data_IF_098323930595
#
_entry.id   IF_098323930595
#
_cell.length_a   1.000
_cell.length_b   1.000
_cell.length_c   1.000
_cell.angle_alpha   90.00
_cell.angle_beta   90.00
_cell.angle_gamma   90.00
#
_symmetry.space_group_name_H-M   'P 1'
#
loop_
_entity.id
_entity.type
_entity.pdbx_description
1 polymer ?
#
# COMPACT_ATOMS: atom_id res chain seq x y z
N UNK A 1 -8.08 21.52 4.25
CA UNK A 1 -9.36 20.63 4.38
C UNK A 1 -9.30 19.69 4.71
N UNK A 2 -9.17 19.63 6.07
CA UNK A 2 -9.45 18.06 6.56
C UNK A 2 -10.64 18.38 7.92
N UNK A 3 -11.92 19.38 7.69
CA UNK A 3 -12.86 19.38 8.77
C UNK A 3 -13.98 18.66 8.41
N UNK A 4 -13.92 17.13 7.87
CA UNK A 4 -15.41 16.63 7.89
C UNK A 4 -15.19 15.00 8.26
N UNK A 5 -14.94 15.05 8.71
CA UNK A 5 -14.92 13.20 9.86
C UNK A 5 -15.09 13.21 11.02
N UNK A 6 -15.66 12.81 11.94
CA UNK A 6 -16.53 12.98 13.32
C UNK A 6 -17.05 14.00 14.08
N UNK A 7 -18.30 13.99 13.66
CA UNK A 7 -19.59 14.39 14.79
C UNK A 7 -20.22 13.51 15.52
N UNK A 8 -19.62 12.69 15.60
CA UNK A 8 -20.26 11.42 17.02
C UNK A 8 -19.06 11.79 18.29
N UNK A 9 -20.01 11.60 19.49
CA UNK A 9 -18.82 11.48 20.55
C UNK A 9 -18.87 10.21 20.41
N UNK A 10 -16.92 9.93 20.50
CA UNK A 10 -16.86 8.58 20.99
C UNK A 10 -17.54 7.84 22.00
N UNK A 11 -18.25 6.44 21.23
CA UNK A 11 -19.06 5.66 22.49
C UNK A 11 -20.60 6.08 22.21
N UNK A 12 -21.26 6.71 21.91
CA UNK A 12 -22.32 6.75 21.43
C UNK A 12 -22.82 5.42 20.46
N UNK A 13 -23.22 4.31 21.24
CA UNK A 13 -23.58 3.23 20.26
C UNK A 13 -23.28 1.80 21.06
N UNK A 14 -23.83 0.62 20.63
CA UNK A 14 -23.65 -0.27 20.59
C UNK A 14 -22.42 -1.04 20.46
N UNK A 15 -21.16 -0.94 21.56
CA UNK A 15 -20.11 -1.75 21.05
C UNK A 15 -20.26 -2.94 20.10
N UNK A 16 -19.51 -3.14 18.78
CA UNK A 16 -19.74 -4.13 17.85
C UNK A 16 -18.02 -4.64 17.81
N UNK A 17 -17.74 -5.57 17.63
CA UNK A 17 -16.40 -5.98 17.17
C UNK A 17 -15.63 -5.15 15.24
N UNK A 18 -17.39 -5.29 14.74
CA UNK A 18 -16.88 -4.86 13.54
C UNK A 18 -16.50 -3.11 13.55
N UNK A 19 -16.71 -2.59 14.52
CA UNK A 19 -16.93 -0.98 14.35
C UNK A 19 -15.68 -0.60 15.49
N UNK A 20 -14.86 -1.13 15.74
CA UNK A 20 -13.48 -0.97 16.69
C UNK A 20 -12.18 -1.62 15.72
N UNK A 21 -11.40 -0.65 15.23
CA UNK A 21 -10.24 -0.47 14.23
C UNK A 21 -9.26 -0.95 15.14
N UNK A 22 -9.36 -0.40 16.32
CA UNK A 22 -7.90 -0.80 17.11
C UNK A 22 -8.36 -0.77 18.56
N UNK A 23 -7.43 -1.14 20.02
CA UNK A 23 -7.62 -1.54 21.15
C UNK A 23 -6.43 -1.00 22.17
N UNK A 24 -6.34 -0.23 22.98
CA UNK A 24 -4.95 0.19 23.64
C UNK A 24 -4.98 -0.59 24.64
N UNK A 25 -4.21 -1.20 25.29
CA UNK A 25 -3.46 -1.52 26.69
C UNK A 25 -3.19 -0.23 27.31
N UNK A 26 -3.33 0.32 28.55
CA UNK A 26 -2.75 1.20 29.41
C UNK A 26 -2.01 1.16 31.00
N UNK A 27 -0.98 0.93 30.62
CA UNK A 27 -0.04 0.73 32.35
C UNK A 27 0.37 2.28 32.71
N UNK A 28 0.24 2.58 33.66
CA UNK A 28 0.36 3.76 34.45
C UNK A 28 0.86 3.37 35.58
N UNK A 29 2.42 3.86 36.04
CA UNK A 29 3.12 4.12 37.49
C UNK A 29 4.17 4.94 37.82
N UNK A 30 3.89 5.64 38.35
CA UNK A 30 4.63 6.77 39.21
C UNK A 30 4.55 7.94 37.64
N UNK A 31 3.50 8.18 37.51
CA UNK A 31 3.58 9.40 36.50
C UNK A 31 4.41 8.93 35.00
N UNK A 32 4.58 7.71 34.89
CA UNK A 32 4.64 6.68 33.06
C UNK A 32 3.62 6.21 33.11
N UNK A 33 3.37 6.06 31.62
CA UNK A 33 2.60 5.71 30.90
C UNK A 33 3.10 4.67 29.54
N UNK A 34 2.76 3.28 29.94
CA UNK A 34 3.39 2.87 28.26
C UNK A 34 1.66 2.51 27.70
N UNK A 35 1.85 3.08 26.20
CA UNK A 35 0.40 2.43 26.19
C UNK A 35 0.58 1.10 24.95
N UNK A 36 -0.05 -0.02 25.14
CA UNK A 36 0.39 -0.91 23.94
C UNK A 36 -1.21 -1.09 22.87
N UNK A 37 -0.48 -0.72 21.61
CA UNK A 37 -2.01 -0.33 20.85
C UNK A 37 -1.71 -1.67 19.86
N UNK A 38 -3.23 -2.43 19.73
CA UNK A 38 -3.11 -3.93 18.88
C UNK A 38 -4.63 -3.54 17.93
N UNK A 39 -4.55 -3.91 16.52
CA UNK A 39 -5.35 -3.57 15.73
C UNK A 39 -6.16 -4.96 16.07
N UNK A 40 -7.43 -4.58 15.64
CA UNK A 40 -8.92 -5.20 15.79
C UNK A 40 -8.64 -6.20 14.32
N UNK A 41 -8.37 -7.24 14.53
CA UNK A 41 -8.75 -8.48 13.39
C UNK A 41 -9.77 -9.39 13.71
N UNK A 42 -10.84 -8.83 12.38
CA UNK A 42 -12.21 -9.22 12.46
C UNK A 42 -11.99 -10.97 11.97
N UNK A 43 -12.58 -11.52 12.61
CA UNK A 43 -12.45 -13.40 12.88
C UNK A 43 -12.99 -13.76 11.50
N UNK A 44 -12.73 -13.16 9.94
CA UNK A 44 -13.23 -13.72 9.00
C UNK A 44 -13.33 -15.46 8.52
N UNK A 45 -11.96 -16.10 9.35
CA UNK A 45 -12.04 -17.21 9.00
C UNK A 45 -13.36 -18.34 9.75
N UNK A 46 -13.58 -17.36 11.04
CA UNK A 46 -14.91 -17.91 12.04
C UNK A 46 -16.08 -18.09 11.02
N UNK A 47 -16.17 -16.96 10.05
CA UNK A 47 -17.41 -16.53 9.32
C UNK A 47 -17.75 -17.58 8.58
N UNK A 48 -17.00 -18.61 8.21
CA UNK A 48 -17.01 -20.43 7.30
C UNK A 48 -17.53 -21.11 8.03
N UNK A 49 -18.44 -21.14 8.58
CA UNK A 49 -19.19 -22.43 9.19
C UNK A 49 -19.91 -22.33 10.56
N UNK A 50 -20.31 -23.03 11.31
CA UNK A 50 -21.13 -22.95 12.49
C UNK A 50 -19.87 -23.29 13.77
N UNK A 51 -20.11 -21.72 14.74
CA UNK A 51 -19.16 -22.28 15.81
C UNK A 51 -20.44 -22.35 16.99
N UNK A 52 -20.00 -22.88 18.09
CA UNK A 52 -20.52 -23.27 19.43
C UNK A 52 -20.10 -23.79 20.53
N UNK A 53 -20.76 -23.51 21.39
CA UNK A 53 -20.28 -24.52 22.92
C UNK A 53 -21.53 -25.27 23.37
N UNK A 54 -20.95 -26.60 23.32
CA UNK A 54 -21.36 -27.76 24.36
C UNK A 54 -21.96 -27.60 25.88
N UNK A 55 -22.74 -27.00 26.05
CA UNK A 55 -23.13 -27.22 27.43
C UNK A 55 -24.30 -28.48 27.84
N UNK A 56 -23.32 -29.20 28.55
CA UNK A 56 -24.34 -30.31 29.29
C UNK A 56 -24.78 -31.36 27.93
N UNK A 57 -26.12 -30.86 27.66
CA UNK A 57 -26.32 -32.18 26.49
C UNK A 57 -26.89 -31.27 25.12
N UNK A 58 -26.84 -29.66 25.21
CA UNK A 58 -26.97 -28.94 24.55
C UNK A 58 -26.30 -28.26 23.78
N UNK A 59 -26.48 -28.04 22.66
CA UNK A 59 -25.59 -27.20 21.34
C UNK A 59 -26.16 -25.96 21.49
N UNK A 60 -25.46 -24.56 22.12
CA UNK A 60 -25.85 -23.24 21.75
C UNK A 60 -24.58 -22.56 20.70
N UNK A 61 -25.28 -22.22 19.56
CA UNK A 61 -24.34 -21.58 18.13
C UNK A 61 -23.83 -19.89 18.85
N UNK A 62 -22.42 -19.49 18.55
CA UNK A 62 -22.19 -18.28 19.40
C UNK A 62 -22.49 -17.69 17.79
N UNK A 63 -22.88 -16.55 18.29
CA UNK A 63 -22.90 -15.34 17.32
C UNK A 63 -21.19 -14.87 17.23
N UNK A 64 -20.73 -15.38 15.87
CA UNK A 64 -19.15 -14.62 15.90
C UNK A 64 -19.29 -12.71 15.29
N UNK A 65 -20.34 -12.26 15.40
CA UNK A 65 -20.60 -11.18 15.00
C UNK A 65 -20.13 -10.66 16.27
N UNK A 66 -20.35 -11.14 17.34
CA UNK A 66 -20.20 -10.47 18.70
C UNK A 66 -18.82 -11.00 19.09
N UNK A 67 -18.47 -11.58 18.77
CA UNK A 67 -16.60 -11.96 19.16
C UNK A 67 -15.57 -10.74 19.30
N UNK A 68 -15.22 -10.33 19.96
CA UNK A 68 -14.22 -9.66 20.24
C UNK A 68 -12.74 -10.75 20.83
N UNK A 69 -11.82 -10.26 19.49
CA UNK A 69 -10.36 -11.27 19.76
C UNK A 69 -9.25 -10.49 20.60
N UNK A 70 -8.73 -11.00 21.56
CA UNK A 70 -7.47 -10.41 22.32
C UNK A 70 -6.37 -11.09 21.63
N UNK A 71 -5.10 -11.55 21.61
CA UNK A 71 -4.13 -11.94 21.54
C UNK A 71 -2.85 -11.19 22.08
N UNK A 72 -2.00 -12.42 21.56
CA UNK A 72 -0.49 -12.16 22.84
C UNK A 72 0.57 -11.32 21.76
N UNK A 73 -0.48 -10.43 20.67
CA UNK A 73 0.62 -9.59 19.84
C UNK A 73 0.75 -8.45 20.13
N UNK A 74 1.22 -7.47 20.20
CA UNK A 74 1.05 -5.75 19.92
C UNK A 74 1.47 -5.67 18.66
N UNK A 75 1.14 -4.54 18.00
CA UNK A 75 1.18 -4.09 16.94
C UNK A 75 2.21 -2.31 16.76
N UNK A 76 1.90 -1.77 18.07
CA UNK A 76 2.77 -0.29 18.52
C UNK A 76 2.64 -0.41 19.78
N UNK A 77 3.91 0.41 20.22
CA UNK A 77 4.45 0.68 21.89
C UNK A 77 4.54 1.98 21.68
N UNK A 78 3.53 3.02 22.24
CA UNK A 78 3.73 4.41 22.59
C UNK A 78 4.45 4.47 24.36
N UNK A 79 5.75 4.66 24.59
CA UNK A 79 6.03 5.05 25.58
C UNK A 79 6.67 6.45 25.52
N UNK A 80 6.74 7.35 26.48
CA UNK A 80 7.07 8.84 26.42
C UNK A 80 6.92 9.35 24.87
N UNK A 81 7.91 9.62 24.48
CA UNK A 81 7.72 10.53 23.30
C UNK A 81 8.34 9.74 21.89
N UNK A 82 8.00 8.29 22.36
CA UNK A 82 8.47 7.28 21.70
C UNK A 82 7.52 6.83 21.43
N UNK A 83 7.56 5.99 19.80
CA UNK A 83 6.55 5.21 19.34
C UNK A 83 7.40 3.86 18.76
N UNK A 84 7.20 2.98 19.06
CA UNK A 84 7.86 1.92 18.43
C UNK A 84 7.02 1.20 17.57
N UNK A 85 7.09 0.75 15.91
CA UNK A 85 6.57 0.27 15.25
C UNK A 85 6.61 -1.04 14.86
N UNK A 86 6.26 -2.55 15.46
CA UNK A 86 6.33 -3.40 15.64
C UNK A 86 5.78 -4.23 14.07
N UNK A 87 4.68 -3.41 13.74
CA UNK A 87 3.30 -4.07 12.57
C UNK A 87 3.22 -3.33 11.81
N UNK A 88 3.65 -2.73 10.84
CA UNK A 88 3.77 -1.38 10.04
C UNK A 88 2.43 -1.76 9.27
N UNK A 89 1.82 -2.87 9.14
CA UNK A 89 0.86 -3.29 7.88
C UNK A 89 -0.56 -2.54 9.11
N UNK A 90 -0.29 -2.61 10.50
CA UNK A 90 -1.65 -2.72 11.02
C UNK A 90 -1.34 -0.72 11.56
N UNK A 91 0.07 -0.66 11.69
CA UNK A 91 0.22 0.79 11.79
C UNK A 91 -0.59 1.50 10.48
N UNK A 92 -0.35 0.60 9.37
CA UNK A 92 -0.62 2.28 8.01
C UNK A 92 -2.23 1.97 8.04
N UNK A 93 -2.91 0.49 8.63
CA UNK A 93 -4.43 0.70 8.47
C UNK A 93 -5.13 1.36 9.26
N UNK A 94 -4.19 1.89 10.92
CA UNK A 94 -4.91 2.46 12.05
C UNK A 94 -4.77 3.91 11.60
N UNK A 95 -3.65 4.26 10.74
CA UNK A 95 -3.50 5.59 10.46
C UNK A 95 -4.38 5.75 9.00
N UNK A 96 -4.67 5.16 8.02
CA UNK A 96 -5.68 4.82 6.73
C UNK A 96 -4.54 5.73 6.12
N UNK A 97 -3.60 5.14 6.15
CA UNK A 97 -2.33 5.59 5.20
C UNK A 97 -2.42 5.27 3.59
N UNK A 98 -3.24 3.92 3.73
CA UNK A 98 -3.47 3.86 1.94
C UNK A 98 -4.30 4.87 1.23
N UNK A 99 -4.76 5.76 2.15
CA UNK A 99 -5.86 6.82 1.07
C UNK A 99 -4.57 7.88 0.93
N UNK A 100 -3.47 8.19 1.60
CA UNK A 100 -2.35 8.90 1.34
C UNK A 100 -1.93 8.61 0.31
N UNK A 101 -1.27 7.17 0.36
CA UNK A 101 -0.92 6.42 -0.55
C UNK A 101 -1.66 6.93 -2.33
N UNK A 102 -3.36 6.39 -2.37
CA UNK A 102 -3.48 6.69 -3.44
C UNK A 102 -3.73 8.40 -3.80
N UNK A 103 -3.81 9.32 -2.56
CA UNK A 103 -3.91 10.28 -3.55
C UNK A 103 -2.29 10.85 -3.68
N UNK A 104 -1.13 10.14 -3.35
CA UNK A 104 0.36 10.83 -3.59
C UNK A 104 0.05 9.72 -5.38
N UNK A 105 -0.02 8.63 -5.48
CA UNK A 105 0.22 8.14 -6.38
C UNK A 105 -0.72 8.80 -7.64
N UNK A 106 -2.21 8.77 -7.65
CA UNK A 106 -2.97 10.02 -8.72
C UNK A 106 -2.23 11.24 -8.82
N UNK A 107 -1.66 12.07 -7.76
CA UNK A 107 -0.87 13.16 -8.34
C UNK A 107 -0.32 12.83 -9.80
N UNK A 108 1.13 11.56 -9.08
CA UNK A 108 2.01 11.22 -9.71
C UNK A 108 1.49 10.93 -11.39
N UNK A 109 0.42 10.07 -11.41
CA UNK A 109 -0.25 9.95 -12.66
C UNK A 109 -1.03 10.44 -13.20
N UNK A 110 -1.01 12.10 -12.74
CA UNK A 110 -1.88 13.02 -13.40
C UNK A 110 -0.75 13.62 -14.42
N UNK A 111 0.45 13.37 -14.67
CA UNK A 111 1.15 13.97 -15.27
C UNK A 111 1.25 14.32 -17.12
N UNK A 112 0.58 15.48 -17.42
CA UNK A 112 0.33 15.12 -18.49
C UNK A 112 1.54 14.15 -19.53
N UNK A 113 2.68 14.20 -18.83
CA UNK A 113 3.63 13.51 -19.97
C UNK A 113 3.88 12.16 -20.13
N UNK A 114 3.24 11.74 -19.30
CA UNK A 114 2.69 10.02 -19.46
C UNK A 114 1.60 9.84 -20.15
N UNK A 115 0.25 10.88 -20.42
CA UNK A 115 -0.58 10.64 -20.98
C UNK A 115 -0.40 11.35 -22.13
N UNK A 116 0.44 11.79 -23.01
CA UNK A 116 1.39 11.78 -23.99
C UNK A 116 1.93 11.06 -24.81
N UNK A 117 3.06 10.72 -23.95
CA UNK A 117 3.67 9.30 -24.29
C UNK A 117 3.34 7.97 -24.09
N UNK A 118 2.71 7.37 -23.54
CA UNK A 118 1.89 6.08 -23.00
C UNK A 118 0.62 5.87 -24.24
N UNK A 119 0.53 5.51 -25.06
CA UNK A 119 -0.63 4.52 -25.98
C UNK A 119 -1.60 3.95 -24.81
N UNK A 120 -2.38 3.78 -24.87
CA UNK A 120 -3.50 3.01 -23.64
C UNK A 120 -3.82 3.61 -22.14
N UNK A 121 -2.85 4.95 -22.08
CA UNK A 121 -2.21 5.12 -20.55
C UNK A 121 -3.61 5.44 -20.06
N UNK A 122 -4.81 5.36 -19.96
CA UNK A 122 -5.73 5.18 -19.13
C UNK A 122 -6.10 4.01 -18.56
N UNK A 123 -5.59 2.97 -19.35
CA UNK A 123 -5.75 1.58 -18.61
C UNK A 123 -4.67 0.97 -18.05
N UNK A 124 -3.07 1.61 -18.11
CA UNK A 124 -2.33 1.52 -17.05
C UNK A 124 -2.62 2.03 -16.06
N UNK A 125 -3.19 3.37 -16.03
CA UNK A 125 -3.35 4.27 -14.95
C UNK A 125 -4.19 3.70 -13.91
N UNK A 126 -5.57 2.88 -14.99
CA UNK A 126 -6.64 2.14 -14.23
C UNK A 126 -5.91 1.16 -13.14
N UNK A 127 -5.01 0.33 -14.12
CA UNK A 127 -4.36 -1.15 -13.63
C UNK A 127 -3.40 -0.99 -12.45
N UNK A 128 -3.10 0.38 -11.92
CA UNK A 128 -2.02 0.75 -11.17
C UNK A 128 -2.94 1.24 -10.08
N UNK A 129 -4.09 1.89 -10.15
CA UNK A 129 -4.82 2.40 -9.05
C UNK A 129 -5.92 1.57 -8.40
N UNK A 130 -5.94 0.20 -9.20
CA UNK A 130 -6.54 -0.88 -8.77
C UNK A 130 -5.61 -1.92 -8.13
N UNK A 131 -4.56 -1.75 -7.82
CA UNK A 131 -3.37 -2.66 -7.26
C UNK A 131 -2.92 -2.03 -6.15
N UNK A 132 -2.88 -2.24 -4.66
CA UNK A 132 -2.33 -1.84 -3.70
C UNK A 132 -0.72 -1.67 -3.42
N UNK A 133 -0.44 -3.15 -4.12
CA UNK A 133 1.13 -2.63 -4.30
C UNK A 133 1.85 -1.66 -5.27
N UNK A 134 1.10 -1.60 -6.19
CA UNK A 134 1.38 -0.42 -7.29
C UNK A 134 1.06 1.38 -6.74
N UNK A 135 -0.03 1.25 -6.33
CA UNK A 135 0.04 2.35 -5.70
C UNK A 135 0.68 2.96 -4.69
N UNK A 136 1.48 1.60 -4.34
CA UNK A 136 2.47 2.28 -2.78
C UNK A 136 3.93 2.38 -3.72
N UNK A 137 4.08 1.49 -4.82
CA UNK A 137 5.53 1.74 -5.39
C UNK A 137 5.03 3.56 -6.23
N UNK A 138 4.31 3.61 -6.79
CA UNK A 138 3.93 4.80 -7.45
C UNK A 138 3.87 6.06 -6.41
N UNK A 139 3.53 5.90 -5.17
CA UNK A 139 3.02 7.24 -4.28
C UNK A 139 4.49 7.31 -3.98
N UNK A 140 5.51 6.78 -3.88
CA UNK A 140 7.02 7.47 -3.49
C UNK A 140 7.27 8.25 -4.53
N UNK A 141 6.99 8.04 -6.26
CA UNK A 141 7.73 8.79 -6.45
C UNK A 141 7.49 10.35 -6.61
N UNK A 142 8.45 11.02 -6.38
CA UNK A 142 8.47 12.40 -5.75
C UNK A 142 8.69 13.25 -7.37
N UNK A 143 7.67 14.32 -7.63
CA UNK A 143 7.74 15.01 -8.49
C UNK A 143 9.25 15.87 -8.67
N UNK A 144 9.61 16.11 -7.70
CA UNK A 144 10.67 16.62 -7.82
C UNK A 144 12.67 16.20 -7.91
N UNK A 145 12.50 14.63 -7.35
CA UNK A 145 13.71 13.71 -7.53
C UNK A 145 14.26 13.55 -8.52
N UNK A 146 15.24 14.21 -8.39
CA UNK A 146 16.38 13.79 -9.75
C UNK A 146 16.19 12.43 -9.57
N UNK A 147 15.55 11.83 -10.92
CA UNK A 147 15.80 10.40 -10.90
C UNK A 147 14.34 9.62 -11.33
N UNK A 148 13.47 10.07 -11.40
CA UNK A 148 11.96 9.57 -11.38
C UNK A 148 11.60 10.26 -12.77
N UNK A 149 10.75 9.14 -13.16
CA UNK A 149 10.22 9.20 -14.69
C UNK A 149 11.26 9.59 -15.80
N UNK A 150 12.29 9.59 -15.68
CA UNK A 150 13.33 10.06 -16.73
C UNK A 150 12.97 9.60 -18.05
N UNK A 151 12.67 8.35 -18.17
CA UNK A 151 11.81 7.71 -19.62
C UNK A 151 11.13 8.27 -20.36
N UNK A 152 10.31 9.35 -19.75
CA UNK A 152 9.53 10.11 -20.75
C UNK A 152 10.61 11.44 -21.48
N UNK A 153 11.61 12.11 -20.80
CA UNK A 153 12.27 12.98 -21.64
C UNK A 153 12.72 12.66 -22.91
N UNK A 154 12.34 13.55 -24.09
CA UNK A 154 12.67 13.41 -25.14
C UNK A 154 14.40 12.68 -25.45
N UNK A 155 15.13 12.85 -24.59
CA UNK A 155 16.62 12.65 -24.95
C UNK A 155 16.85 11.26 -24.21
N UNK A 156 16.13 10.68 -24.25
CA UNK A 156 15.82 9.40 -23.15
C UNK A 156 14.91 8.39 -24.11
N UNK A 157 14.86 8.28 -25.06
CA UNK A 157 13.82 7.45 -25.82
C UNK A 157 15.04 6.29 -26.55
N UNK A 158 16.25 6.63 -26.91
CA UNK A 158 17.27 5.41 -27.21
C UNK A 158 17.99 4.99 -25.87
N UNK A 159 18.23 5.48 -25.06
CA UNK A 159 18.31 4.92 -23.35
C UNK A 159 17.52 3.69 -23.07
N UNK A 160 16.23 4.44 -23.01
CA UNK A 160 14.59 3.22 -22.95
C UNK A 160 14.85 2.29 -23.84
N UNK A 161 15.13 2.38 -25.11
CA UNK A 161 15.00 1.18 -26.22
C UNK A 161 16.65 0.17 -25.96
N UNK A 162 17.44 1.16 -25.36
CA UNK A 162 18.56 -0.17 -24.86
C UNK A 162 17.79 -0.96 -23.55
N UNK A 163 17.34 0.00 -22.75
CA UNK A 163 16.86 -0.72 -21.61
C UNK A 163 15.84 -2.16 -21.81
N UNK A 164 15.25 -1.35 -22.48
CA UNK A 164 14.01 -2.49 -22.89
C UNK A 164 14.55 -3.89 -23.54
N UNK A 165 15.52 -3.79 -24.44
CA UNK A 165 16.00 -4.39 -25.51
C UNK A 165 16.84 -5.54 -24.48
N UNK A 166 17.95 -4.66 -23.30
CA UNK A 166 18.58 -5.45 -22.34
C UNK A 166 18.38 -6.16 -21.67
N UNK A 167 17.19 -5.60 -20.97
CA UNK A 167 16.08 -6.59 -19.60
C UNK A 167 15.13 -7.20 -20.63
N UNK A 168 14.83 -7.41 -21.83
CA UNK A 168 13.74 -8.15 -22.80
C UNK A 168 12.78 -7.83 -21.81
N UNK A 169 12.05 -6.38 -22.10
CA UNK A 169 10.92 -6.12 -21.35
C UNK A 169 10.04 -6.15 -22.40
N UNK A 170 8.48 -6.82 -21.70
CA UNK A 170 7.41 -6.82 -23.33
C UNK A 170 6.87 -5.24 -23.08
N UNK A 171 7.98 -4.22 -23.32
CA UNK A 171 7.38 -2.99 -23.83
C UNK A 171 8.17 -2.76 -25.38
N UNK A 172 6.96 -1.95 -26.36
CA UNK A 172 7.00 -1.59 -27.46
C UNK A 172 7.18 -0.38 -28.07
N UNK A 173 7.75 0.46 -28.50
CA UNK A 173 8.16 1.57 -29.12
C UNK A 173 7.62 2.03 -29.80
N UNK A 174 6.72 2.80 -30.49
CA UNK A 174 5.92 3.13 -32.02
C UNK A 174 7.30 4.23 -32.69
N UNK A 175 6.17 4.56 -34.14
CA UNK A 175 7.27 5.21 -34.72
C UNK A 175 7.06 6.50 -33.86
N UNK A 176 6.47 7.18 -33.19
CA UNK A 176 6.32 8.28 -32.90
C UNK A 176 6.93 8.45 -31.18
N UNK A 177 7.55 7.38 -31.20
CA UNK A 177 8.47 7.34 -29.78
C UNK A 177 7.59 8.07 -28.80
N UNK A 178 6.39 7.25 -28.74
CA UNK A 178 5.22 6.60 -27.77
C UNK A 178 5.42 5.05 -26.95
N UNK A 179 5.26 4.90 -26.03
CA UNK A 179 5.68 3.36 -25.54
C UNK A 179 3.98 2.91 -25.48
N UNK A 180 4.06 1.53 -25.91
CA UNK A 180 2.57 1.00 -25.82
C UNK A 180 2.56 -0.02 -24.58
N UNK A 181 1.27 0.52 -23.98
CA UNK A 181 0.81 -0.64 -22.87
C UNK A 181 -0.46 -1.35 -23.78
N UNK A 182 0.03 -2.57 -24.01
CA UNK A 182 -0.82 -3.67 -24.16
C UNK A 182 -1.31 -5.16 -23.44
N UNK A 183 -0.69 -4.87 -22.73
CA UNK A 183 -0.85 -5.92 -21.44
C UNK A 183 -1.25 -5.61 -20.39
N UNK A 184 -1.93 -6.52 -19.20
CA UNK A 184 -1.82 -6.10 -17.75
C UNK A 184 -0.62 -6.24 -16.88
N UNK A 185 0.14 -7.45 -17.44
CA UNK A 185 0.95 -7.77 -16.70
C UNK A 185 2.59 -7.01 -16.98
N UNK A 186 2.71 -5.97 -18.12
CA UNK A 186 3.59 -4.63 -18.05
C UNK A 186 3.38 -3.49 -17.52
N UNK A 187 2.55 -3.68 -16.74
CA UNK A 187 2.23 -2.59 -15.77
C UNK A 187 3.59 -2.57 -14.33
N UNK A 188 3.87 -3.69 -13.93
CA UNK A 188 4.70 -3.36 -13.13
C UNK A 188 6.37 -2.96 -14.06
N UNK A 189 6.45 -3.32 -15.07
CA UNK A 189 7.53 -2.79 -16.10
C UNK A 189 7.53 -1.28 -16.16
N UNK A 190 6.41 -0.58 -16.66
CA UNK A 190 6.19 0.36 -16.76
C UNK A 190 6.41 1.20 -14.82
N UNK A 191 6.17 0.84 -14.07
CA UNK A 191 6.23 1.24 -12.95
C UNK A 191 7.90 1.05 -12.45
N UNK A 192 8.76 -0.13 -13.17
CA UNK A 192 10.48 0.36 -12.72
C UNK A 192 10.66 1.12 -13.64
N UNK A 193 10.27 1.61 -15.14
CA UNK A 193 11.07 2.35 -16.21
C UNK A 193 10.49 3.96 -14.85
N UNK A 194 9.23 4.06 -14.66
CA UNK A 194 9.34 5.83 -13.74
C UNK A 194 9.89 5.53 -12.83
N UNK A 195 10.35 4.38 -12.37
CA UNK A 195 11.19 4.43 -10.54
C UNK A 195 13.16 4.47 -11.19
N UNK A 196 13.17 4.75 -12.65
CA UNK A 196 14.92 4.28 -13.03
C UNK A 196 15.12 2.89 -12.04
N UNK A 197 14.63 1.96 -12.39
CA UNK A 197 14.84 0.83 -11.80
C UNK A 197 15.78 0.08 -12.25
N UNK A 198 15.89 0.12 -13.49
CA UNK A 198 17.58 -0.60 -13.91
C UNK A 198 18.38 -0.36 -14.37
N UNK A 199 19.43 -0.99 -13.49
CA UNK A 199 21.03 -0.11 -13.84
C UNK A 199 21.98 -1.26 -14.20
N UNK A 200 23.76 -0.88 -14.22
CA UNK A 200 24.68 -1.42 -15.20
C UNK A 200 25.57 -1.30 -13.88
N UNK A 201 25.82 -2.51 -13.29
CA UNK A 201 27.23 -2.23 -12.26
C UNK A 201 28.44 -1.82 -12.99
N UNK A 202 29.17 -0.37 -12.14
CA UNK A 202 30.07 0.00 -12.87
C UNK A 202 31.49 -1.08 -13.04
N UNK A 203 32.05 -1.75 -11.93
CA UNK A 203 32.95 -2.36 -11.71
C UNK A 203 33.12 -4.16 -12.19
N UNK A 204 31.78 -4.55 -11.83
CA UNK A 204 31.20 -6.14 -12.26
C UNK A 204 30.26 -6.15 -13.37
N UNK A 205 30.27 -5.01 -14.42
CA UNK A 205 29.40 -4.50 -16.03
C UNK A 205 28.06 -5.64 -15.61
N UNK A 206 27.45 -5.94 -14.70
CA UNK A 206 26.38 -6.66 -14.67
C UNK A 206 25.36 -5.98 -14.46
N UNK A 207 24.34 -6.28 -15.17
CA UNK A 207 22.77 -5.81 -15.32
C UNK A 207 22.34 -6.26 -13.88
N UNK A 208 21.41 -5.38 -13.62
CA UNK A 208 20.41 -5.25 -12.13
C UNK A 208 19.41 -4.80 -12.59
N UNK A 209 18.05 -5.10 -11.85
CA UNK A 209 17.07 -4.14 -11.67
C UNK A 209 16.78 -4.42 -9.65
N UNK A 210 16.55 -3.13 -9.67
CA UNK A 210 16.07 -2.83 -7.97
C UNK A 210 14.60 -2.97 -7.61
N UNK A 211 14.37 -4.12 -7.42
CA UNK A 211 13.24 -4.76 -7.25
C UNK A 211 12.51 -4.08 -5.81
N UNK A 212 13.34 -3.22 -4.89
CA UNK A 212 13.59 -2.88 -4.06
C UNK A 212 12.53 -1.38 -3.37
N UNK A 213 12.32 -0.53 -4.27
CA UNK A 213 11.71 0.42 -4.60
C UNK A 213 10.08 1.01 -4.80
#
# INVERSE_FOLDING_TARGET
MYNKIIKSKPGVGKLTPDIIDFYIYEFSEDNRTVRFIKRNRKMNILRKGFFGQVIGKEFKQIDESSLFMLDDKIDMIIFENEIFILNHISFERIFRLYNEFQERATKVLDDERLKKRIVHYNDLKEEILNNKNFVKRVSKLSYDSEGSMLFLNKDSIEKARTVIEKFSLDIKINSEDQYVYDNKLQASEFIKLMQDAYYKTLIGENLGTDDRR
#
